data_IF_061508512535
#
_entry.id   IF_061508512535
#
_cell.length_a   1.000
_cell.length_b   1.000
_cell.length_c   1.000
_cell.angle_alpha   90.00
_cell.angle_beta   90.00
_cell.angle_gamma   90.00
#
_symmetry.space_group_name_H-M   'P 1'
#
loop_
_entity.id
_entity.type
_entity.pdbx_description
1 polymer ?
#
# COMPACT_ATOMS: atom_id res chain seq x y z
N UNK A 1 26.45 -0.21 10.91
CA UNK A 1 25.24 -0.53 10.04
C UNK A 1 24.34 0.26 10.64
N UNK A 2 23.80 1.47 10.25
CA UNK A 2 22.45 2.51 11.43
C UNK A 2 21.03 1.89 11.20
N UNK A 3 20.93 1.08 12.40
CA UNK A 3 19.10 0.39 11.94
C UNK A 3 18.03 1.69 11.99
N UNK A 4 17.81 1.78 10.71
CA UNK A 4 16.22 2.57 10.59
C UNK A 4 15.01 2.68 11.42
N UNK A 5 13.92 3.68 11.29
CA UNK A 5 13.07 2.83 11.67
C UNK A 5 12.18 2.24 11.20
N UNK A 6 11.21 1.16 12.23
CA UNK A 6 10.32 0.33 11.32
C UNK A 6 9.38 1.23 10.43
N UNK A 7 9.10 0.55 9.45
CA UNK A 7 8.20 0.92 8.08
C UNK A 7 6.70 1.97 8.55
N UNK A 8 5.95 0.62 9.50
CA UNK A 8 5.05 1.07 9.75
C UNK A 8 5.10 2.07 11.06
N UNK A 9 5.70 2.88 12.01
CA UNK A 9 6.05 3.73 11.61
C UNK A 9 6.50 5.19 11.48
N UNK A 10 7.46 4.82 10.77
CA UNK A 10 7.62 5.82 9.15
C UNK A 10 6.08 5.95 8.38
N UNK A 11 5.41 4.89 8.34
CA UNK A 11 4.13 5.30 7.53
C UNK A 11 3.00 6.61 8.08
N UNK A 12 3.03 6.16 9.57
CA UNK A 12 2.11 6.71 10.46
C UNK A 12 2.55 8.27 10.86
N UNK A 13 3.47 8.19 10.86
CA UNK A 13 4.62 9.42 11.51
C UNK A 13 5.41 10.48 10.23
N UNK A 14 5.78 10.39 9.44
CA UNK A 14 6.64 10.40 8.34
C UNK A 14 6.30 10.34 7.21
N UNK A 15 5.83 9.69 7.09
CA UNK A 15 5.46 9.70 5.43
C UNK A 15 4.06 10.33 4.96
N UNK A 16 3.87 10.87 6.22
CA UNK A 16 2.41 11.84 5.94
C UNK A 16 2.96 12.99 5.45
N UNK A 17 3.63 13.31 5.29
CA UNK A 17 4.52 14.50 5.33
C UNK A 17 4.53 15.04 3.80
N UNK A 18 4.22 15.60 3.32
CA UNK A 18 4.59 15.92 1.96
C UNK A 18 6.03 16.54 1.41
N UNK A 19 6.76 16.60 2.33
CA UNK A 19 8.56 16.51 2.42
C UNK A 19 9.09 15.18 1.80
N UNK A 20 8.00 13.76 2.39
CA UNK A 20 8.58 13.02 2.29
C UNK A 20 7.84 12.00 1.06
N UNK A 21 7.41 12.38 0.23
CA UNK A 21 6.65 11.97 -0.93
C UNK A 21 7.77 11.16 -1.27
N UNK A 22 8.29 11.64 -1.91
CA UNK A 22 9.87 11.08 -3.05
C UNK A 22 9.88 9.29 -2.30
N UNK A 23 9.61 9.44 -0.83
CA UNK A 23 9.90 7.95 -0.36
C UNK A 23 8.79 6.98 -0.83
N UNK A 24 7.70 7.38 -0.89
CA UNK A 24 6.17 6.47 -1.31
C UNK A 24 6.60 6.53 -2.98
N UNK A 25 6.45 7.82 -3.65
CA UNK A 25 6.77 7.45 -5.23
C UNK A 25 7.52 6.65 -5.06
N UNK A 26 8.98 6.39 -4.80
CA UNK A 26 9.81 5.50 -5.46
C UNK A 26 9.66 4.46 -4.99
N UNK A 27 9.22 4.07 -3.59
CA UNK A 27 8.60 2.23 -3.03
C UNK A 27 7.02 2.29 -4.44
N UNK A 28 6.31 2.74 -4.73
CA UNK A 28 5.28 2.64 -5.55
C UNK A 28 5.65 2.20 -6.94
N UNK A 29 6.45 3.47 -7.41
CA UNK A 29 7.00 3.05 -8.52
C UNK A 29 8.04 1.96 -9.13
N UNK A 30 8.79 1.13 -7.99
CA UNK A 30 9.91 0.09 -7.90
C UNK A 30 8.41 -1.42 -7.52
N UNK A 31 7.61 -0.75 -6.99
CA UNK A 31 6.13 -2.10 -6.72
C UNK A 31 5.86 -2.41 -7.96
N UNK A 32 4.92 -1.02 -8.31
CA UNK A 32 3.80 -1.03 -9.98
C UNK A 32 4.96 -0.64 -11.30
N UNK A 33 6.43 -1.16 -11.09
CA UNK A 33 7.29 -1.13 -12.46
C UNK A 33 6.38 0.24 -13.68
N UNK A 34 6.44 1.35 -12.80
CA UNK A 34 5.67 2.40 -13.23
C UNK A 34 6.07 3.60 -12.96
N UNK A 35 6.22 4.80 -13.05
CA UNK A 35 6.45 5.88 -12.00
C UNK A 35 5.16 6.57 -11.70
N UNK A 36 5.35 6.92 -10.71
CA UNK A 36 4.25 7.10 -9.62
C UNK A 36 4.70 8.63 -9.14
N UNK A 37 3.57 9.44 -9.35
CA UNK A 37 3.50 11.14 -8.80
C UNK A 37 2.86 10.49 -7.85
N UNK A 38 2.67 11.24 -6.54
CA UNK A 38 1.97 11.73 -5.68
C UNK A 38 1.13 12.96 -5.65
N UNK A 39 -0.32 13.37 -5.82
CA UNK A 39 -0.79 14.43 -5.73
C UNK A 39 -0.91 15.15 -4.27
N UNK A 40 -2.02 14.25 -3.95
CA UNK A 40 -2.30 14.57 -2.80
C UNK A 40 -2.37 13.21 -1.46
N UNK A 41 -2.37 13.58 -0.02
CA UNK A 41 -2.59 12.38 0.82
C UNK A 41 -4.34 12.62 0.45
N UNK A 42 -4.99 11.81 1.09
CA UNK A 42 -6.79 11.99 1.33
C UNK A 42 -7.17 11.45 2.28
N UNK A 43 -7.97 12.15 3.39
CA UNK A 43 -8.34 11.70 4.30
C UNK A 43 -8.46 10.24 4.56
N UNK A 44 -8.12 9.31 5.20
CA UNK A 44 -8.51 8.30 5.69
C UNK A 44 -9.40 8.31 6.59
N UNK A 45 -10.12 8.78 7.43
CA UNK A 45 -10.96 9.05 8.70
C UNK A 45 -12.16 9.54 7.96
N UNK A 46 -13.40 8.59 7.74
CA UNK A 46 -14.64 8.81 7.51
C UNK A 46 -15.27 9.98 8.53
N UNK A 47 -16.27 11.06 8.12
CA UNK A 47 -16.91 11.58 9.24
C UNK A 47 -18.04 10.56 10.10
N UNK A 48 -17.71 10.70 11.20
CA UNK A 48 -18.80 9.29 11.77
C UNK A 48 -19.60 9.89 11.67
N UNK A 49 -20.84 8.94 11.03
CA UNK A 49 -22.21 9.61 10.99
C UNK A 49 -23.59 8.84 12.18
N UNK A 50 -22.58 7.44 12.68
CA UNK A 50 -23.11 6.86 13.47
C UNK A 50 -22.49 5.89 14.56
N UNK A 51 -22.16 5.86 15.91
CA UNK A 51 -21.16 5.14 16.72
C UNK A 51 -21.31 3.97 16.52
N UNK A 52 -21.81 3.25 15.46
CA UNK A 52 -21.24 1.66 15.24
C UNK A 52 -20.64 1.54 14.29
N UNK A 53 -20.36 3.03 13.12
CA UNK A 53 -19.58 2.91 12.09
C UNK A 53 -17.97 2.57 12.34
N UNK A 54 -17.89 1.43 12.09
CA UNK A 54 -16.05 0.63 11.99
C UNK A 54 -15.37 1.65 11.44
N UNK A 55 -14.31 2.55 12.81
CA UNK A 55 -13.44 3.19 12.45
C UNK A 55 -12.71 2.90 11.81
N UNK A 56 -12.42 2.15 10.26
CA UNK A 56 -11.56 2.00 9.25
C UNK A 56 -11.07 2.92 9.03
N UNK A 57 -9.72 3.49 9.73
CA UNK A 57 -8.89 4.26 9.34
C UNK A 57 -7.55 3.57 8.62
N UNK A 58 -7.80 3.68 7.07
CA UNK A 58 -6.60 3.37 6.16
C UNK A 58 -5.41 3.83 6.48
N UNK A 59 -3.85 2.79 7.03
CA UNK A 59 -2.76 4.02 6.97
C UNK A 59 -2.39 5.03 6.08
N UNK A 60 -2.55 4.87 5.12
CA UNK A 60 -2.27 6.34 3.82
C UNK A 60 -3.29 5.44 2.66
N UNK A 61 -3.79 6.40 2.28
CA UNK A 61 -4.42 6.81 1.42
C UNK A 61 -4.10 7.92 0.26
N UNK A 62 -3.76 7.44 -1.09
CA UNK A 62 -3.32 8.24 -1.84
C UNK A 62 -3.60 8.42 -3.01
N UNK A 63 -3.56 9.93 -3.79
CA UNK A 63 -4.32 10.33 -4.85
C UNK A 63 -3.05 10.26 -5.67
N UNK A 64 -2.84 9.49 -6.71
CA UNK A 64 -1.88 9.82 -7.82
C UNK A 64 -2.17 10.49 -9.28
N UNK A 65 -1.59 10.90 -9.96
CA UNK A 65 -1.54 11.37 -11.14
C UNK A 65 -2.27 10.53 -12.03
N UNK A 66 -1.79 9.34 -12.22
CA UNK A 66 -2.65 8.42 -13.38
C UNK A 66 -2.80 7.34 -12.71
N UNK A 67 -2.52 6.69 -11.52
CA UNK A 67 -3.05 5.08 -11.27
C UNK A 67 -4.44 5.20 -10.17
N UNK A 68 -5.09 6.64 -10.36
CA UNK A 68 -5.95 6.90 -9.42
C UNK A 68 -5.89 6.83 -8.13
N UNK A 69 -5.94 5.94 -6.86
CA UNK A 69 -6.05 5.84 -5.47
C UNK A 69 -5.21 4.64 -4.75
N UNK A 70 -4.33 4.78 -4.55
CA UNK A 70 -3.62 3.61 -3.48
C UNK A 70 -3.45 3.35 -2.57
N UNK A 71 -4.40 2.42 -1.59
CA UNK A 71 -3.58 2.61 0.01
C UNK A 71 -2.89 1.19 0.13
N UNK A 72 -1.79 2.36 1.24
CA UNK A 72 -1.38 1.40 1.96
C UNK A 72 -1.36 0.63 3.17
N UNK A 73 -1.62 -0.29 3.41
CA UNK A 73 -1.65 -1.00 5.01
C UNK A 73 -0.21 -1.89 5.20
N UNK A 74 -0.10 -1.30 6.54
CA UNK A 74 0.71 -2.03 7.06
C UNK A 74 0.86 -3.20 8.34
N UNK A 75 0.94 -4.43 8.38
CA UNK A 75 -0.21 -5.07 9.17
C UNK A 75 0.58 -5.79 10.06
N UNK A 76 1.60 -5.77 11.62
CA UNK A 76 2.47 -6.81 12.16
C UNK A 76 1.40 -7.90 12.86
N UNK A 77 0.41 -7.84 13.03
CA UNK A 77 -0.25 -8.77 13.89
C UNK A 77 -1.33 -9.33 12.94
N UNK A 78 -1.32 -10.92 12.96
CA UNK A 78 -1.99 -11.94 12.05
C UNK A 78 -3.67 -11.83 12.51
N UNK A 79 -4.55 -11.12 11.57
CA UNK A 79 -5.98 -11.67 11.88
C UNK A 79 -6.60 -12.59 10.66
N UNK A 80 -7.32 -13.54 11.03
CA UNK A 80 -8.27 -14.53 10.42
C UNK A 80 -8.67 -13.94 9.36
N UNK A 81 -9.44 -13.09 9.47
CA UNK A 81 -10.20 -12.42 8.69
C UNK A 81 -9.79 -11.12 7.79
N UNK A 82 -8.33 -11.32 7.38
CA UNK A 82 -7.43 -10.42 6.82
C UNK A 82 -7.72 -9.82 5.39
N UNK A 83 -8.08 -10.72 4.35
CA UNK A 83 -8.67 -10.64 3.42
C UNK A 83 -9.39 -9.92 3.56
N UNK A 84 -10.55 -10.26 4.47
CA UNK A 84 -11.92 -9.49 4.41
C UNK A 84 -11.90 -7.91 4.59
N UNK A 85 -10.87 -7.73 5.47
CA UNK A 85 -10.51 -6.64 5.85
C UNK A 85 -10.11 -5.62 5.09
N UNK A 86 -9.50 -6.04 3.95
CA UNK A 86 -9.10 -5.40 2.70
C UNK A 86 -9.96 -5.63 1.72
N UNK A 87 -10.65 -6.10 1.33
CA UNK A 87 -11.96 -6.03 0.55
C UNK A 87 -12.43 -4.87 0.91
N UNK A 88 -13.04 -5.04 2.30
CA UNK A 88 -14.17 -3.97 3.42
C UNK A 88 -13.46 -2.33 2.99
N UNK A 89 -11.94 -2.25 3.27
CA UNK A 89 -11.14 -0.85 3.36
C UNK A 89 -11.53 -0.39 1.84
N UNK A 90 -10.82 -1.15 1.01
CA UNK A 90 -11.38 -0.84 -0.78
C UNK A 90 -12.38 -0.59 -0.54
N UNK A 91 -13.64 -1.49 -0.57
CA UNK A 91 -14.78 -0.84 -1.30
C UNK A 91 -15.40 0.10 -0.44
N UNK A 92 -14.80 0.74 1.28
CA UNK A 92 -15.06 1.79 1.45
C UNK A 92 -14.49 2.93 0.90
N UNK A 93 -13.49 2.85 0.02
CA UNK A 93 -13.06 4.11 -0.27
C UNK A 93 -13.56 3.47 -1.77
N UNK A 94 -14.02 3.40 -2.18
CA UNK A 94 -15.12 3.15 -3.45
C UNK A 94 -16.06 3.90 -3.46
N UNK A 95 -16.87 3.64 -2.38
CA UNK A 95 -17.76 4.86 -2.10
C UNK A 95 -17.87 6.01 -1.33
N UNK A 96 -16.41 5.97 -0.73
CA UNK A 96 -16.76 7.25 -0.15
C UNK A 96 -16.05 8.48 -1.43
N UNK A 97 -15.38 8.31 -1.57
CA UNK A 97 -14.90 9.41 -2.96
C UNK A 97 -15.72 9.80 -4.55
N UNK A 98 -16.85 9.29 -4.41
CA UNK A 98 -17.76 9.05 -5.39
C UNK A 98 -18.24 10.09 -4.93
N UNK A 99 -18.69 11.39 -5.72
CA UNK A 99 -19.88 12.33 -5.56
C UNK A 99 -21.53 12.10 -5.41
N UNK A 100 -22.01 12.66 -4.86
CA UNK A 100 -23.62 12.36 -5.31
C UNK A 100 -24.12 13.08 -6.52
N UNK A 101 -24.82 11.97 -7.47
CA UNK A 101 -25.03 12.73 -8.88
C UNK A 101 -23.74 12.17 -9.96
N UNK A 102 -22.84 11.91 -9.38
CA UNK A 102 -21.50 11.89 -10.80
C UNK A 102 -21.95 10.45 -11.36
N UNK A 103 -21.63 9.80 -12.29
CA UNK A 103 -21.96 8.40 -13.20
C UNK A 103 -20.73 7.93 -12.23
N UNK A 104 -21.12 6.24 -12.16
CA UNK A 104 -20.56 5.36 -11.52
C UNK A 104 -18.92 5.28 -12.69
N UNK A 105 -18.65 5.76 -13.59
CA UNK A 105 -17.56 5.53 -14.52
C UNK A 105 -16.63 6.43 -14.14
N UNK A 106 -16.76 7.31 -13.13
CA UNK A 106 -16.06 8.38 -12.58
C UNK A 106 -15.22 7.58 -11.53
N UNK A 107 -15.58 6.38 -10.87
CA UNK A 107 -15.03 6.49 -9.72
C UNK A 107 -13.22 5.82 -10.16
N UNK A 108 -12.74 6.01 -8.95
CA UNK A 108 -10.84 6.13 -9.38
C UNK A 108 -10.88 4.70 -9.20
N UNK A 109 -9.70 4.37 -10.28
CA UNK A 109 -9.11 3.16 -9.91
C UNK A 109 -8.95 2.79 -8.47
N UNK A 110 -8.74 1.80 -7.72
CA UNK A 110 -7.89 1.32 -6.58
C UNK A 110 -7.03 0.49 -6.77
N UNK A 111 -5.75 0.87 -6.46
CA UNK A 111 -4.68 -0.61 -6.06
C UNK A 111 -4.40 0.11 -4.32
N UNK A 112 -4.60 -1.49 -3.99
CA UNK A 112 -4.67 -1.94 -2.53
C UNK A 112 -3.03 -2.44 -2.25
N UNK A 113 -1.90 -1.75 -1.27
CA UNK A 113 -1.17 -2.69 -1.19
C UNK A 113 -1.16 -3.21 0.26
N UNK A 114 -0.87 -4.06 0.74
CA UNK A 114 -1.16 -4.68 2.08
C UNK A 114 0.26 -5.48 2.53
N UNK A 115 1.03 -4.39 3.49
CA UNK A 115 2.32 -5.18 3.74
C UNK A 115 2.16 -5.86 4.85
N UNK A 116 2.18 -7.17 5.12
CA UNK A 116 2.05 -8.27 6.30
C UNK A 116 2.95 -8.83 6.63
N UNK A 117 3.83 -8.81 8.13
CA UNK A 117 4.30 -9.71 8.82
C UNK A 117 3.90 -10.73 9.63
N UNK A 118 2.94 -11.40 8.78
CA UNK A 118 2.92 -12.60 9.66
C UNK A 118 2.69 -13.84 8.19
N UNK A 119 2.15 -14.89 8.48
CA UNK A 119 1.82 -16.00 7.69
C UNK A 119 0.50 -15.64 6.67
N UNK A 120 0.18 -14.69 5.88
CA UNK A 120 -1.07 -14.92 5.00
C UNK A 120 -1.38 -15.92 4.62
N UNK A 121 -2.47 -17.14 4.60
CA UNK A 121 -2.36 -17.85 3.66
C UNK A 121 -1.36 -19.05 3.17
N UNK A 122 -1.92 -19.45 1.91
CA UNK A 122 -0.72 -20.36 1.83
C UNK A 122 -0.38 -20.10 0.46
N UNK A 123 1.34 -20.30 0.45
CA UNK A 123 1.88 -20.10 -0.75
C UNK A 123 3.31 -19.72 -0.73
N UNK A 124 4.16 -20.08 -1.50
CA UNK A 124 5.96 -19.79 -1.65
C UNK A 124 5.75 -18.56 -1.91
N UNK A 125 5.33 -17.94 -2.86
CA UNK A 125 5.96 -17.03 -3.19
C UNK A 125 5.95 -15.41 -1.92
N UNK A 126 6.43 -14.43 -2.11
CA UNK A 126 6.73 -13.10 -0.84
C UNK A 126 5.64 -11.92 -1.68
N UNK A 127 5.48 -11.70 -2.91
CA UNK A 127 4.54 -10.93 -3.45
C UNK A 127 3.58 -11.16 -4.32
N UNK A 128 1.78 -11.41 -3.94
CA UNK A 128 1.25 -11.84 -4.54
C UNK A 128 0.40 -10.42 -5.48
N UNK A 129 0.20 -10.47 -6.74
CA UNK A 129 -0.48 -9.51 -7.46
C UNK A 129 -1.98 -10.03 -7.80
N UNK A 130 -2.93 -9.46 -7.17
CA UNK A 130 -4.55 -9.72 -7.85
C UNK A 130 -5.31 -8.76 -8.38
N UNK A 131 -5.88 -9.30 -9.84
CA UNK A 131 -6.55 -8.80 -10.71
C UNK A 131 -7.50 -9.11 -10.96
N UNK A 132 -8.79 -8.31 -11.55
CA UNK A 132 -10.75 -8.88 -11.82
C UNK A 132 -10.21 -9.02 -13.14
N UNK A 133 -10.50 -10.45 -13.64
CA UNK A 133 -10.85 -11.10 -14.28
C UNK A 133 -11.83 -11.96 -14.85
N UNK A 134 -12.56 -11.57 -15.56
CA UNK A 134 -13.83 -12.43 -16.28
C UNK A 134 -14.03 -13.61 -17.54
N UNK A 135 -14.00 -14.82 -16.95
CA UNK A 135 -13.79 -15.62 -17.95
C UNK A 135 -15.02 -16.24 -18.39
N UNK A 136 -15.74 -16.46 -19.48
CA UNK A 136 -16.81 -17.43 -19.51
C UNK A 136 -17.33 -18.68 -19.61
N UNK A 137 -18.03 -19.18 -18.61
CA UNK A 137 -18.01 -20.36 -17.71
C UNK A 137 -18.52 -21.41 -18.89
N UNK A 138 -18.90 -21.24 -19.73
CA UNK A 138 -19.46 -22.15 -20.73
C UNK A 138 -18.72 -21.65 -21.90
N UNK A 139 -17.74 -20.58 -22.89
CA UNK A 139 -17.24 -20.73 -24.03
C UNK A 139 -15.90 -20.27 -23.53
N UNK A 140 -15.37 -20.14 -22.25
CA UNK A 140 -13.99 -19.89 -21.71
C UNK A 140 -13.42 -19.17 -22.54
N UNK A 141 -13.86 -18.13 -22.71
CA UNK A 141 -13.44 -16.68 -23.42
C UNK A 141 -13.29 -15.45 -22.05
N UNK A 142 -12.53 -14.54 -22.51
CA UNK A 142 -12.30 -13.43 -21.77
C UNK A 142 -13.35 -12.37 -22.17
N UNK A 143 -14.00 -11.82 -20.96
CA UNK A 143 -14.51 -10.58 -21.28
C UNK A 143 -13.81 -9.37 -21.43
N UNK A 144 -14.50 -9.05 -22.55
CA UNK A 144 -13.51 -7.67 -22.89
C UNK A 144 -14.59 -6.17 -23.20
N UNK A 145 -14.28 -5.10 -22.72
CA UNK A 145 -14.88 -3.82 -23.07
C UNK A 145 -15.80 -3.62 -24.13
N UNK A 146 -16.79 -3.62 -24.41
CA UNK A 146 -17.91 -2.92 -25.18
C UNK A 146 -17.47 -1.86 -26.14
N UNK A 147 -17.71 -1.80 -27.91
CA UNK A 147 -17.55 -0.15 -28.35
C UNK A 147 -17.42 0.92 -27.09
N UNK A 148 -19.13 1.08 -26.83
CA UNK A 148 -18.78 2.38 -25.51
C UNK A 148 -18.41 2.33 -24.61
N UNK A 149 -18.07 1.36 -24.09
CA UNK A 149 -17.07 1.53 -22.71
C UNK A 149 -15.75 1.84 -22.96
N UNK A 150 -15.47 1.55 -24.26
CA UNK A 150 -14.22 1.68 -24.66
C UNK A 150 -13.65 3.00 -25.28
N UNK A 151 -14.73 4.03 -25.63
CA UNK A 151 -15.01 5.04 -26.35
C UNK A 151 -14.86 5.79 -24.47
N UNK A 152 -15.75 5.21 -23.71
CA UNK A 152 -15.73 6.07 -22.12
C UNK A 152 -14.51 5.67 -21.24
N UNK A 153 -13.78 4.57 -21.61
CA UNK A 153 -12.89 3.99 -20.64
C UNK A 153 -11.89 4.31 -20.89
N UNK A 154 -11.53 3.99 -22.16
CA UNK A 154 -10.32 4.17 -23.47
C UNK A 154 -10.32 2.60 -24.51
N UNK A 155 -9.55 2.69 -25.47
CA UNK A 155 -9.35 1.38 -26.45
C UNK A 155 -8.60 0.54 -25.95
N UNK A 156 -7.95 0.26 -25.14
CA UNK A 156 -6.46 -0.31 -25.04
C UNK A 156 -7.22 -0.51 -23.48
N UNK A 157 -8.76 -0.28 -23.01
CA UNK A 157 -8.59 -0.63 -21.47
C UNK A 157 -9.59 -1.53 -21.16
N UNK A 158 -9.03 -2.92 -20.33
CA UNK A 158 -9.68 -3.98 -20.10
C UNK A 158 -10.65 -4.05 -18.67
N UNK A 159 -11.88 -4.70 -18.68
CA UNK A 159 -12.25 -5.20 -17.29
C UNK A 159 -11.33 -4.68 -16.22
N UNK A 160 -10.31 -5.76 -15.90
CA UNK A 160 -9.05 -5.89 -14.91
C UNK A 160 -8.55 -3.74 -14.41
N UNK A 161 -8.55 -3.29 -15.56
CA UNK A 161 -8.22 -1.55 -14.90
C UNK A 161 -9.51 -0.99 -14.62
N UNK A 162 -10.26 -1.51 -14.51
CA UNK A 162 -11.45 -0.73 -13.82
C UNK A 162 -12.05 -1.30 -12.39
N UNK A 163 -11.95 -2.34 -12.45
CA UNK A 163 -11.41 -3.37 -10.94
C UNK A 163 -10.63 -2.61 -10.25
N UNK A 164 -10.85 -3.11 -8.74
CA UNK A 164 -9.47 -2.60 -7.70
C UNK A 164 -8.30 -3.75 -8.05
N UNK A 165 -7.18 -3.45 -8.02
CA UNK A 165 -5.76 -4.69 -7.94
C UNK A 165 -5.37 -4.50 -6.23
N UNK A 166 -5.08 -5.45 -5.76
CA UNK A 166 -4.27 -6.18 -4.89
C UNK A 166 -2.93 -6.53 -5.04
N UNK A 167 -2.13 -5.75 -4.19
CA UNK A 167 -0.73 -6.29 -3.85
C UNK A 167 -0.18 -6.83 -2.72
N UNK A 168 -0.29 -7.86 -2.14
CA UNK A 168 -0.07 -8.86 -0.81
C UNK A 168 1.41 -9.28 -1.13
N UNK A 169 2.30 -8.22 0.11
CA UNK A 169 3.48 -8.50 -0.04
C UNK A 169 3.81 -9.51 1.76
N UNK A 170 4.14 -10.36 1.45
CA UNK A 170 4.34 -11.25 2.85
C UNK A 170 6.07 -10.95 2.93
N UNK A 171 6.48 -9.96 3.92
CA UNK A 171 7.72 -9.35 4.35
C UNK A 171 8.40 -10.87 4.76
N UNK A 172 7.64 -11.49 5.81
CA UNK A 172 8.14 -12.71 6.51
C UNK A 172 9.36 -13.69 5.09
N UNK A 173 8.19 -14.13 4.39
CA UNK A 173 8.57 -15.07 3.46
C UNK A 173 9.64 -14.20 2.50
N UNK A 174 10.25 -13.23 2.66
CA UNK A 174 11.17 -12.75 1.23
C UNK A 174 12.35 -13.16 1.99
N UNK A 175 13.30 -14.11 1.03
CA UNK A 175 14.69 -14.87 1.49
C UNK A 175 15.32 -14.13 1.16
N UNK A 176 15.58 -12.65 1.68
CA UNK A 176 16.77 -11.93 1.85
C UNK A 176 17.94 -12.11 0.17
N UNK A 177 17.32 -12.49 -0.75
CA UNK A 177 17.82 -12.11 -2.03
C UNK A 177 17.10 -11.51 -3.05
N UNK A 178 18.02 -10.14 -3.51
CA UNK A 178 17.90 -9.21 -4.24
C UNK A 178 17.87 -9.54 -5.48
N UNK A 179 16.61 -9.62 -6.50
CA UNK A 179 16.46 -10.19 -7.66
C UNK A 179 16.11 -8.30 -8.88
N UNK A 180 15.23 -7.77 -8.06
CA UNK A 180 15.02 -6.47 -9.04
C UNK A 180 15.20 -5.35 -7.65
N UNK A 181 14.85 -3.88 -8.24
CA UNK A 181 14.61 -3.07 -7.18
C UNK A 181 13.89 -2.63 -6.31
N UNK A 182 12.51 -3.48 -6.80
CA UNK A 182 11.58 -3.38 -5.32
C UNK A 182 11.94 -4.96 -4.58
N UNK A 183 13.00 -5.45 -4.51
CA UNK A 183 13.33 -6.00 -3.48
C UNK A 183 14.30 -5.54 -2.23
N UNK A 184 14.93 -4.66 -3.34
CA UNK A 184 15.79 -3.55 -2.13
C UNK A 184 14.95 -3.09 -1.11
N UNK A 185 13.60 -2.74 -1.63
CA UNK A 185 12.89 -1.83 -0.62
C UNK A 185 12.05 -3.17 0.53
N UNK A 186 11.74 -4.41 -0.23
CA UNK A 186 11.35 -5.55 0.63
C UNK A 186 12.83 -5.58 1.70
N UNK A 187 14.11 -6.20 1.21
CA UNK A 187 14.80 -6.34 2.13
C UNK A 187 15.24 -4.97 3.62
N UNK A 188 14.44 -3.90 3.38
CA UNK A 188 14.41 -2.45 4.15
C UNK A 188 13.52 -3.06 4.69
N UNK A 189 11.87 -3.52 4.39
CA UNK A 189 10.90 -3.80 5.43
C UNK A 189 11.72 -4.79 6.48
N UNK A 190 11.91 -5.70 5.56
CA UNK A 190 12.63 -6.89 6.58
C UNK A 190 13.58 -6.71 7.71
N UNK A 191 14.48 -5.97 7.43
CA UNK A 191 15.95 -5.83 8.05
C UNK A 191 16.16 -4.61 8.79
N UNK A 192 15.48 -3.52 8.57
CA UNK A 192 15.08 -2.25 8.76
C UNK A 192 16.56 -1.54 8.76
N UNK A 193 17.29 -1.87 7.10
CA UNK A 193 18.87 -1.25 6.62
C UNK A 193 18.91 -1.15 5.38
N UNK A 194 19.45 -0.50 5.10
CA UNK A 194 19.63 0.08 3.70
C UNK A 194 20.85 -0.24 3.29
N UNK A 195 21.77 -1.26 2.25
CA UNK A 195 22.43 -1.40 1.82
C UNK A 195 23.26 0.33 1.63
N UNK A 196 24.40 0.09 1.28
CA UNK A 196 25.15 1.66 0.11
C UNK A 196 25.03 1.34 -1.14
N UNK A 197 24.63 0.32 -2.03
CA UNK A 197 24.93 -0.25 -3.14
C UNK A 197 23.64 0.00 -3.57
N UNK A 198 22.39 -0.34 -2.56
CA UNK A 198 20.71 0.16 -3.29
C UNK A 198 20.89 1.24 -4.01
N UNK A 199 20.15 1.27 -5.07
CA UNK A 199 19.71 2.14 -5.79
C UNK A 199 18.24 2.21 -6.64
N UNK A 200 17.34 1.66 -6.03
CA UNK A 200 15.95 2.02 -6.05
C UNK A 200 15.58 3.06 -5.88
N UNK A 201 14.50 3.21 -6.50
CA UNK A 201 13.84 5.23 -6.61
C UNK A 201 13.82 5.22 -5.19
N UNK A 202 13.80 6.20 -4.07
CA UNK A 202 13.23 6.78 -2.87
C UNK A 202 14.06 6.11 -2.16
N UNK A 203 14.90 5.09 -2.55
CA UNK A 203 15.13 4.64 -1.23
C UNK A 203 16.43 4.95 -0.42
N UNK A 204 17.81 5.75 -1.42
CA UNK A 204 18.41 6.80 -0.90
C UNK A 204 18.05 8.01 0.24
N UNK A 205 16.82 8.07 0.25
CA UNK A 205 16.06 9.49 0.78
C UNK A 205 15.46 8.82 1.91
N UNK A 206 15.09 7.70 1.78
CA UNK A 206 14.60 6.79 2.95
C UNK A 206 15.86 6.36 3.97
N UNK A 207 16.96 5.97 3.12
CA UNK A 207 17.96 5.78 4.18
C UNK A 207 18.50 7.46 5.00
N UNK A 208 18.47 8.03 4.30
CA UNK A 208 18.44 9.20 5.25
C UNK A 208 17.71 10.61 6.18
N UNK A 209 16.50 10.04 5.70
CA UNK A 209 14.94 10.46 6.51
C UNK A 209 14.45 9.48 7.61
N UNK A 210 15.02 8.23 7.50
CA UNK A 210 14.13 6.92 8.62
C UNK A 210 15.46 6.90 9.47
N UNK A 211 16.83 7.77 9.52
CA UNK A 211 17.67 7.04 10.31
C UNK A 211 17.08 7.83 11.54
N UNK A 212 17.57 7.26 12.56
CA UNK A 212 17.04 6.95 14.13
C UNK A 212 17.83 8.31 14.32
N UNK A 213 19.24 8.30 14.17
CA UNK A 213 19.71 9.55 14.59
C UNK A 213 19.92 10.52 13.94
N UNK A 214 19.24 10.98 12.98
CA UNK A 214 18.65 12.11 12.26
C UNK A 214 17.53 12.89 12.73
N UNK A 215 17.39 12.31 14.05
CA UNK A 215 15.89 13.13 14.44
C UNK A 215 16.18 13.50 15.88
N UNK A 216 14.81 14.28 15.92
CA UNK A 216 14.86 15.65 17.24
C UNK A 216 14.74 14.77 18.21
N UNK A 217 14.87 14.95 19.44
CA UNK A 217 14.71 14.36 20.74
C UNK A 217 13.19 13.71 20.73
N UNK A 218 12.02 14.61 20.75
CA UNK A 218 11.16 14.95 20.83
C UNK A 218 10.65 13.53 19.57
N UNK A 219 11.22 13.34 18.88
CA UNK A 219 10.80 12.11 17.63
C UNK A 219 11.84 10.71 17.84
N UNK A 220 12.61 11.13 18.74
CA UNK A 220 13.41 9.63 19.06
C UNK A 220 13.00 9.34 20.10
N UNK A 221 12.52 9.86 21.35
CA UNK A 221 11.27 9.86 22.32
C UNK A 221 10.42 8.85 22.19
N UNK A 222 9.49 9.83 20.54
CA UNK A 222 7.88 8.95 20.90
C UNK A 222 8.35 7.38 19.33
N UNK A 223 9.80 6.92 18.95
CA UNK A 223 10.26 6.05 18.26
C UNK A 223 10.23 5.18 19.60
N UNK A 224 11.48 5.87 20.49
CA UNK A 224 11.56 4.68 21.49
C UNK A 224 10.17 4.04 22.46
N UNK A 225 9.13 5.06 22.83
CA UNK A 225 7.98 4.67 23.19
C UNK A 225 7.03 3.77 22.53
N UNK A 226 7.44 3.44 21.05
CA UNK A 226 6.58 2.85 19.77
C UNK A 226 7.07 1.53 20.18
N UNK A 227 8.97 1.40 20.49
CA UNK A 227 9.16 0.09 20.73
C UNK A 227 9.09 -0.52 22.00
N UNK A 228 9.04 0.07 23.05
CA UNK A 228 8.29 -0.24 23.95
C UNK A 228 6.59 -0.89 23.70
N UNK A 229 6.09 -0.47 23.46
CA UNK A 229 4.94 -0.71 23.34
C UNK A 229 4.55 -1.98 22.60
N UNK A 230 5.17 -1.81 21.40
CA UNK A 230 5.46 -3.39 20.56
C UNK A 230 6.10 -4.37 20.92
N UNK A 231 7.15 -4.29 22.33
CA UNK A 231 7.51 -5.30 22.56
C UNK A 231 6.67 -5.75 23.88
N UNK A 232 6.14 -5.42 24.38
CA UNK A 232 5.04 -5.52 25.62
C UNK A 232 3.85 -6.10 24.75
N UNK A 233 3.20 -5.81 23.78
CA UNK A 233 2.11 -6.49 23.13
C UNK A 233 2.51 -8.17 22.41
N UNK A 234 4.02 -8.04 21.99
CA UNK A 234 4.51 -9.75 21.70
C UNK A 234 4.81 -10.31 22.79
N UNK A 235 4.51 -10.04 23.81
CA UNK A 235 4.56 -10.36 25.34
C UNK A 235 3.51 -10.93 25.95
N UNK A 236 2.49 -10.56 25.03
CA UNK A 236 1.36 -10.97 25.73
C UNK A 236 0.70 -11.95 25.03
#
# INVERSE_FOLDING_TARGET
MTRLVHFDWAIKNLLRNKANFDILEGFLSELLQTKITIEALLESESNKKHKDDRSNRVDLLVLTEAQGHVIIEVQASMEWDYLSRVLYGVSKVVTEYIQVGQPYRNINKIISVSIVFFDLGRGEDYVYHGTTEFSGTHQHDVLRLGENEQKAYGLDKTPSDIFPEYYLIKVNQFNERIKDKFDEWVYFLKTETIQPTFNALGIRSAAKKLDILSFTEEERQAYECYEENTHYEASM
#
